data_IF_764506600382
#
_entry.id   IF_764506600382
#
_cell.length_a   1.000
_cell.length_b   1.000
_cell.length_c   1.000
_cell.angle_alpha   90.00
_cell.angle_beta   90.00
_cell.angle_gamma   90.00
#
_symmetry.space_group_name_H-M   'P 1'
#
loop_
_entity.id
_entity.type
_entity.pdbx_description
1 polymer ?
#
# COMPACT_ATOMS: atom_id res chain seq x y z
N UNK A 1 -9.43 -17.98 7.25
CA UNK A 1 -9.04 -17.42 8.47
C UNK A 1 -7.42 -17.10 8.57
N UNK A 2 -7.05 -16.17 8.73
CA UNK A 2 -5.75 -15.95 8.80
C UNK A 2 -5.40 -16.59 10.23
N UNK A 3 -4.47 -17.75 10.44
CA UNK A 3 -3.99 -18.38 11.87
C UNK A 3 -3.69 -17.38 13.23
N UNK A 4 -3.57 -17.45 14.19
CA UNK A 4 -3.13 -16.79 15.47
C UNK A 4 -1.87 -17.32 15.41
N UNK A 5 -0.90 -16.69 15.65
CA UNK A 5 0.69 -16.90 15.99
C UNK A 5 1.01 -17.36 16.61
N UNK A 6 1.34 -18.97 16.30
CA UNK A 6 1.76 -19.63 17.12
C UNK A 6 3.33 -19.20 17.00
N UNK A 7 4.22 -19.66 18.21
CA UNK A 7 5.26 -19.00 19.28
C UNK A 7 6.48 -18.88 17.94
N UNK A 8 6.62 -18.53 16.72
CA UNK A 8 7.78 -18.19 15.87
C UNK A 8 7.43 -16.30 15.57
N UNK A 9 8.23 -16.14 15.99
CA UNK A 9 8.63 -14.50 16.24
C UNK A 9 7.64 -13.42 15.19
N UNK A 10 7.22 -12.15 15.40
CA UNK A 10 6.49 -11.43 15.14
C UNK A 10 6.64 -11.30 13.03
N UNK A 11 5.60 -12.34 12.38
CA UNK A 11 4.89 -12.80 11.16
C UNK A 11 5.36 -11.51 10.14
N UNK A 12 5.44 -11.42 9.24
CA UNK A 12 5.70 -10.56 8.09
C UNK A 12 4.42 -10.25 6.96
N UNK A 13 3.80 -9.10 7.07
CA UNK A 13 3.22 -8.64 5.86
C UNK A 13 3.95 -8.09 4.84
N UNK A 14 4.08 -9.04 4.07
CA UNK A 14 4.41 -9.09 2.67
C UNK A 14 3.22 -8.39 2.03
N UNK A 15 3.86 -7.24 0.70
CA UNK A 15 3.15 -6.66 -0.35
C UNK A 15 3.85 -6.54 -1.59
N UNK A 16 3.49 -6.89 -2.69
CA UNK A 16 4.19 -7.03 -3.61
C UNK A 16 3.48 -6.15 -4.50
N UNK A 17 4.47 -5.14 -5.81
CA UNK A 17 3.75 -4.35 -6.39
C UNK A 17 4.65 -3.23 -6.89
N UNK A 18 4.09 -2.43 -7.01
CA UNK A 18 5.09 -0.43 -7.54
C UNK A 18 5.52 -0.29 -6.39
N UNK A 19 6.90 0.51 -6.94
CA UNK A 19 7.78 1.52 -6.11
C UNK A 19 8.48 1.94 -7.07
N UNK A 20 7.33 3.87 -7.45
CA UNK A 20 7.78 4.69 -8.41
C UNK A 20 7.57 5.62 -7.91
N UNK A 21 8.14 7.02 -8.40
CA UNK A 21 8.62 8.41 -7.85
C UNK A 21 6.90 8.83 -8.43
N UNK A 22 6.08 9.70 -7.74
CA UNK A 22 5.31 10.40 -8.13
C UNK A 22 5.45 12.24 -8.11
N UNK A 23 5.56 12.61 -8.93
CA UNK A 23 5.22 13.91 -9.50
C UNK A 23 4.25 14.85 -9.55
N UNK A 24 4.20 15.09 -8.45
CA UNK A 24 2.74 16.08 -8.04
C UNK A 24 2.47 17.81 -8.65
N UNK A 25 2.17 17.85 -9.81
CA UNK A 25 1.98 19.52 -10.11
C UNK A 25 0.95 19.71 -9.81
N UNK A 26 0.83 20.70 -8.71
CA UNK A 26 -0.21 21.45 -8.71
C UNK A 26 -0.32 23.03 -9.24
N UNK A 27 -1.61 23.32 -9.78
CA UNK A 27 -2.00 24.62 -10.27
C UNK A 27 -3.24 25.12 -9.86
N UNK A 28 -2.80 26.41 -9.47
CA UNK A 28 -4.17 27.21 -8.88
C UNK A 28 -5.35 27.69 -10.33
N UNK A 29 -4.78 27.43 -11.53
CA UNK A 29 -5.28 27.84 -12.72
C UNK A 29 -5.39 26.91 -13.72
N UNK A 30 -6.64 26.58 -14.75
CA UNK A 30 -6.68 26.00 -15.49
C UNK A 30 -5.44 25.95 -16.99
N UNK A 31 -4.46 24.92 -17.22
CA UNK A 31 -3.74 25.00 -17.53
C UNK A 31 -3.83 26.01 -19.29
N UNK A 32 -3.49 26.49 -19.66
CA UNK A 32 -2.75 27.63 -20.87
C UNK A 32 -2.13 26.60 -21.62
N UNK A 33 -2.48 26.85 -22.67
CA UNK A 33 -1.90 25.70 -23.72
C UNK A 33 -1.04 26.43 -24.66
N UNK A 34 0.35 26.25 -24.94
CA UNK A 34 1.16 26.57 -25.91
C UNK A 34 2.03 27.53 -24.76
N UNK A 35 2.23 27.99 -23.83
CA UNK A 35 2.95 29.08 -23.15
C UNK A 35 3.23 28.39 -21.09
N UNK A 36 4.04 28.81 -20.70
CA UNK A 36 4.19 28.53 -18.90
C UNK A 36 3.41 28.77 -18.34
N UNK A 37 3.27 28.25 -16.92
CA UNK A 37 2.11 27.95 -16.34
C UNK A 37 2.68 27.44 -14.88
N UNK A 38 2.59 28.99 -14.43
CA UNK A 38 2.98 28.96 -12.80
C UNK A 38 2.52 27.29 -12.10
N UNK A 39 3.42 26.51 -11.43
CA UNK A 39 2.69 25.43 -10.59
C UNK A 39 3.51 25.51 -9.68
N UNK A 40 3.22 24.36 -8.18
CA UNK A 40 4.24 24.17 -7.41
C UNK A 40 4.74 22.43 -7.57
N UNK A 41 5.59 22.03 -7.83
CA UNK A 41 5.71 20.73 -8.22
C UNK A 41 7.00 20.09 -7.35
N UNK A 42 5.70 18.67 -6.45
CA UNK A 42 6.65 18.13 -5.35
C UNK A 42 6.54 16.54 -5.96
N UNK A 43 8.01 16.05 -5.31
CA UNK A 43 8.27 14.74 -5.64
C UNK A 43 7.91 13.75 -4.24
N UNK A 44 7.32 12.50 -4.15
CA UNK A 44 6.71 11.68 -3.18
C UNK A 44 7.19 10.21 -3.67
N UNK A 45 7.36 9.35 -2.66
CA UNK A 45 7.36 7.79 -3.16
C UNK A 45 5.73 7.59 -2.91
N UNK A 46 5.72 6.90 -4.70
CA UNK A 46 4.33 6.57 -5.17
C UNK A 46 4.52 5.13 -5.11
N UNK A 47 3.10 4.24 -5.93
CA UNK A 47 2.99 2.98 -5.72
C UNK A 47 1.89 2.38 -4.55
N UNK A 48 0.69 1.47 -4.77
CA UNK A 48 -0.06 1.41 -4.02
C UNK A 48 0.77 0.28 -2.69
N UNK A 49 1.18 -0.39 -3.29
CA UNK A 49 2.08 -1.93 -2.60
C UNK A 49 3.17 -1.22 -1.78
N UNK A 50 3.75 -0.36 -2.23
CA UNK A 50 4.73 0.36 -1.43
C UNK A 50 4.58 1.22 -0.37
N UNK A 51 3.04 2.01 -0.54
CA UNK A 51 2.14 3.02 0.08
C UNK A 51 1.83 1.78 1.38
N UNK A 52 0.97 0.59 1.39
CA UNK A 52 0.87 -0.12 1.89
C UNK A 52 1.98 -0.60 2.89
N UNK A 53 2.89 -0.83 2.82
CA UNK A 53 4.41 -1.46 3.24
C UNK A 53 5.09 -1.10 4.10
N UNK A 54 4.89 0.54 3.48
CA UNK A 54 5.33 2.05 4.31
C UNK A 54 4.33 2.00 5.79
N UNK A 55 2.87 2.07 5.57
CA UNK A 55 2.04 2.13 6.66
C UNK A 55 1.60 1.33 7.65
N UNK A 56 2.21 -0.11 7.14
CA UNK A 56 2.53 -1.25 7.56
C UNK A 56 3.71 -1.40 8.82
N UNK A 57 4.75 -0.72 7.96
CA UNK A 57 5.84 -0.86 8.58
C UNK A 57 6.04 -0.14 10.15
N UNK A 58 4.78 0.45 9.93
CA UNK A 58 4.65 1.34 11.76
C UNK A 58 3.90 0.79 12.79
N UNK A 59 3.09 -0.31 12.43
CA UNK A 59 2.42 -1.04 13.19
C UNK A 59 3.08 -2.56 12.92
N UNK A 60 3.75 -3.24 12.10
CA UNK A 60 4.02 -4.91 12.46
C UNK A 60 5.44 -4.72 11.04
N UNK A 61 6.11 -5.86 11.56
CA UNK A 61 6.81 -6.38 10.83
C UNK A 61 6.45 -6.04 9.27
N UNK A 62 7.50 -5.67 8.09
CA UNK A 62 6.48 -5.60 7.05
C UNK A 62 7.84 -5.83 5.83
N UNK A 63 7.27 -6.56 4.68
CA UNK A 63 8.44 -6.55 3.41
C UNK A 63 7.73 -5.95 2.48
N UNK A 64 8.56 -5.25 1.46
CA UNK A 64 8.22 -5.01 0.05
C UNK A 64 9.13 -5.77 -1.03
N UNK A 65 8.00 -6.13 -2.01
CA UNK A 65 8.48 -7.15 -3.22
C UNK A 65 8.03 -6.01 -4.61
N UNK A 66 9.50 -5.81 -5.20
CA UNK A 66 8.95 -5.14 -6.30
C UNK A 66 10.26 -4.84 -7.51
N UNK A 67 10.22 -4.12 -8.82
CA UNK A 67 11.21 -3.97 -9.30
C UNK A 67 11.29 -1.93 -9.34
N UNK A 68 12.39 -1.82 -9.55
CA UNK A 68 12.94 -0.54 -9.50
C UNK A 68 14.03 -0.13 -10.30
N UNK A 69 14.35 0.90 -10.46
CA UNK A 69 15.39 1.11 -11.85
C UNK A 69 16.57 1.27 -11.19
N UNK A 70 17.77 1.23 -12.04
CA UNK A 70 19.55 1.07 -11.73
C UNK A 70 19.70 2.81 -11.50
N UNK A 71 18.77 3.07 -11.11
CA UNK A 71 18.97 4.83 -10.87
C UNK A 71 19.11 5.70 -9.69
N UNK A 72 19.54 6.82 -9.24
CA UNK A 72 19.62 7.01 -7.97
C UNK A 72 18.10 7.59 -7.42
N UNK A 73 17.10 7.74 -8.25
CA UNK A 73 15.70 7.26 -7.73
C UNK A 73 15.22 6.43 -6.93
N UNK A 74 15.65 5.00 -7.75
CA UNK A 74 15.41 3.98 -7.09
C UNK A 74 16.16 3.87 -5.29
N UNK A 75 17.61 4.65 -5.77
CA UNK A 75 18.02 4.47 -3.86
C UNK A 75 16.83 5.01 -3.39
N UNK A 76 16.56 6.01 -3.76
CA UNK A 76 15.91 7.16 -2.86
C UNK A 76 14.73 6.64 -2.39
N UNK A 77 13.95 5.91 -3.02
CA UNK A 77 12.70 5.67 -3.19
C UNK A 77 13.07 4.18 -2.06
N UNK A 78 13.50 3.69 -2.18
CA UNK A 78 13.81 2.18 -1.43
C UNK A 78 14.46 2.88 0.30
N UNK A 79 15.40 3.36 -0.08
CA UNK A 79 16.14 4.24 1.28
C UNK A 79 14.60 4.80 2.50
N UNK A 80 13.92 5.67 1.85
CA UNK A 80 12.95 5.52 2.33
C UNK A 80 11.61 5.09 2.80
N UNK A 81 11.34 4.02 2.02
CA UNK A 81 10.31 2.96 2.12
C UNK A 81 11.42 2.01 3.31
N UNK A 82 12.57 1.84 3.30
CA UNK A 82 13.16 1.51 4.75
C UNK A 82 13.43 2.21 5.81
N UNK A 83 13.03 3.41 5.65
CA UNK A 83 13.37 4.09 6.62
C UNK A 83 12.11 4.30 7.61
N UNK A 84 10.70 3.67 6.98
CA UNK A 84 9.44 3.15 7.68
C UNK A 84 9.49 1.81 8.34
N UNK A 85 11.00 1.49 8.49
CA UNK A 85 11.13 0.11 9.10
C UNK A 85 10.76 -0.89 7.92
N UNK A 86 10.44 -0.80 6.31
CA UNK A 86 10.22 -2.25 5.63
C UNK A 86 11.34 -2.54 5.24
N UNK A 87 11.44 -4.13 5.23
CA UNK A 87 12.68 -5.04 4.75
C UNK A 87 12.25 -4.55 3.30
N UNK A 88 12.99 -3.73 2.44
CA UNK A 88 12.62 -3.74 0.68
C UNK A 88 13.25 -4.95 -0.11
N UNK A 89 12.74 -5.85 -0.54
CA UNK A 89 13.49 -6.78 -1.58
C UNK A 89 12.79 -6.10 -2.91
N UNK A 90 13.94 -5.92 -3.72
CA UNK A 90 13.66 -5.17 -4.85
C UNK A 90 14.72 -5.72 -6.08
N UNK A 91 14.21 -6.02 -7.44
CA UNK A 91 14.94 -6.49 -8.46
C UNK A 91 15.15 -5.11 -8.86
N UNK A 92 16.28 -4.97 -9.90
CA UNK A 92 16.89 -3.65 -10.55
C UNK A 92 16.64 -3.63 -11.99
N UNK A 93 16.58 -2.74 -12.63
CA UNK A 93 16.02 -2.81 -14.34
C UNK A 93 15.91 -1.83 -15.12
N UNK A 94 16.72 -1.14 -15.86
CA UNK A 94 16.44 -0.14 -16.69
C UNK A 94 16.50 1.05 -15.63
N UNK A 95 15.38 2.13 -15.87
CA UNK A 95 14.79 3.17 -15.20
C UNK A 95 13.51 3.14 -14.11
N UNK A 96 13.68 3.72 -12.88
CA UNK A 96 12.17 4.40 -12.12
C UNK A 96 11.04 4.10 -12.88
N UNK A 97 10.46 4.18 -12.43
CA UNK A 97 8.95 4.41 -12.88
C UNK A 97 8.73 5.66 -12.24
N UNK A 98 7.52 6.55 -13.01
CA UNK A 98 7.09 8.03 -12.18
C UNK A 98 5.53 8.05 -13.33
N UNK A 99 5.06 8.44 -12.19
CA UNK A 99 3.45 8.99 -12.11
C UNK A 99 3.61 10.71 -12.06
N UNK A 100 3.00 10.82 -12.83
CA UNK A 100 2.66 12.58 -13.00
C UNK A 100 1.81 12.26 -12.78
N UNK A 101 1.16 13.53 -12.04
CA UNK A 101 -0.05 13.78 -11.04
C UNK A 101 -0.44 15.50 -10.99
N UNK A 102 -1.59 15.14 -11.71
CA UNK A 102 -2.14 16.89 -11.74
C UNK A 102 -2.85 17.62 -11.34
N UNK A 103 -2.99 18.47 -10.45
CA UNK A 103 -4.20 18.60 -9.47
C UNK A 103 -4.52 19.67 -10.21
N UNK A 104 -5.93 19.96 -10.47
CA UNK A 104 -6.14 21.41 -10.63
C UNK A 104 -6.78 22.15 -9.85
N UNK A 105 -7.19 23.08 -9.79
CA UNK A 105 -7.45 24.21 -8.54
C UNK A 105 -9.15 23.86 -7.97
N UNK A 106 -9.75 22.83 -8.42
CA UNK A 106 -10.88 21.66 -7.77
C UNK A 106 -10.51 20.86 -7.12
N UNK A 107 -9.02 20.53 -6.96
CA UNK A 107 -8.62 19.11 -6.80
C UNK A 107 -8.54 18.25 -7.04
N UNK A 108 -9.16 18.01 -7.85
CA UNK A 108 -9.46 16.74 -8.89
C UNK A 108 -8.23 16.51 -10.00
N UNK A 109 -7.83 15.20 -9.87
CA UNK A 109 -6.53 14.72 -10.46
C UNK A 109 -6.58 13.91 -11.47
N UNK A 110 -5.59 14.00 -12.51
CA UNK A 110 -5.27 13.04 -13.74
C UNK A 110 -3.79 12.93 -13.66
N UNK A 111 -3.83 11.48 -13.67
CA UNK A 111 -2.42 10.63 -13.24
C UNK A 111 -2.16 10.40 -15.10
N UNK A 112 -0.70 10.65 -14.99
CA UNK A 112 -0.05 10.03 -16.11
C UNK A 112 1.00 9.23 -15.80
N UNK A 113 0.59 7.75 -15.66
CA UNK A 113 1.56 6.63 -15.19
C UNK A 113 2.97 5.85 -16.27
N UNK A 114 4.14 6.19 -16.10
CA UNK A 114 5.17 5.54 -16.93
C UNK A 114 5.56 4.34 -15.68
N UNK A 115 4.74 3.04 -15.56
CA UNK A 115 5.50 2.38 -14.85
C UNK A 115 7.18 1.63 -14.90
N UNK A 116 7.92 1.88 -16.21
CA UNK A 116 9.40 1.31 -16.65
C UNK A 116 9.06 0.27 -15.75
N UNK A 117 10.34 0.24 -15.09
CA UNK A 117 10.87 -1.07 -13.71
C UNK A 117 9.71 -1.86 -13.21
N UNK A 118 8.84 -1.07 -12.68
CA UNK A 118 7.94 -1.64 -11.57
C UNK A 118 6.72 -2.64 -12.52
N UNK A 119 7.02 -2.20 -14.05
CA UNK A 119 6.17 -3.02 -15.03
C UNK A 119 6.94 -4.96 -15.54
N UNK A 120 8.71 -4.88 -15.13
CA UNK A 120 9.55 -5.94 -15.21
C UNK A 120 10.00 -6.77 -14.30
N UNK A 121 8.90 -6.73 -13.27
CA UNK A 121 9.62 -7.76 -12.05
C UNK A 121 9.11 -8.94 -12.69
N UNK A 122 10.61 -9.97 -13.01
CA UNK A 122 10.64 -11.32 -13.01
C UNK A 122 10.22 -11.98 -12.05
N UNK A 123 10.31 -13.45 -12.10
CA UNK A 123 10.40 -14.35 -11.02
C UNK A 123 11.08 -13.58 -9.75
N UNK A 124 9.79 -13.97 -8.44
CA UNK A 124 10.39 -13.62 -7.15
C UNK A 124 11.00 -15.40 -6.54
N UNK A 125 12.29 -14.92 -5.75
CA UNK A 125 12.66 -16.05 -5.28
C UNK A 125 11.44 -16.65 -4.09
N UNK A 126 11.09 -17.68 -3.95
CA UNK A 126 9.57 -18.09 -2.82
C UNK A 126 10.47 -17.48 -1.23
N UNK A 127 11.49 -17.83 -0.99
CA UNK A 127 12.21 -17.10 0.00
C UNK A 127 12.00 -16.05 0.26
N UNK A 128 11.47 -15.15 -0.45
CA UNK A 128 10.84 -13.51 -0.43
C UNK A 128 10.11 -13.68 0.30
N UNK A 129 9.17 -15.09 0.64
CA UNK A 129 8.06 -15.35 1.31
C UNK A 129 7.86 -15.94 2.92
N UNK A 130 9.44 -15.76 3.05
CA UNK A 130 9.76 -16.35 4.52
C UNK A 130 9.08 -15.37 5.34
N UNK A 131 8.70 -16.02 6.53
CA UNK A 131 7.87 -15.78 7.75
C UNK A 131 6.72 -14.87 7.22
N UNK A 132 5.91 -14.85 5.74
CA UNK A 132 4.86 -14.47 5.46
C UNK A 132 3.68 -14.65 6.77
N UNK A 133 2.80 -13.87 6.97
CA UNK A 133 1.62 -14.16 7.81
C UNK A 133 -0.20 -13.60 6.86
N UNK A 134 0.95 -12.75 5.71
CA UNK A 134 -0.07 -12.49 4.61
C UNK A 134 0.70 -11.47 3.45
N UNK A 135 0.21 -11.90 2.29
CA UNK A 135 0.79 -11.22 0.79
C UNK A 135 0.02 -10.36 0.55
N UNK A 136 -0.42 -9.08 0.60
CA UNK A 136 -1.11 -8.15 -0.20
C UNK A 136 -0.52 -7.65 -1.78
N UNK A 137 -1.35 -7.93 -2.75
CA UNK A 137 -1.09 -6.89 -3.86
C UNK A 137 -2.54 -6.38 -4.53
N UNK A 138 -1.69 -5.40 -5.06
CA UNK A 138 -2.56 -4.28 -5.98
C UNK A 138 -2.86 -5.05 -7.24
N UNK A 139 -3.80 -4.68 -7.72
CA UNK A 139 -4.31 -5.30 -8.69
C UNK A 139 -3.85 -4.33 -10.33
N UNK A 140 -2.99 -3.86 -10.16
CA UNK A 140 -2.24 -2.87 -10.83
C UNK A 140 -1.18 -3.72 -11.34
N UNK A 141 -0.32 -4.86 -10.19
CA UNK A 141 -0.07 -5.64 -10.93
C UNK A 141 0.15 -6.44 -11.97
N UNK A 142 -1.29 -6.65 -12.10
CA UNK A 142 -2.05 -7.29 -13.99
C UNK A 142 -1.81 -6.86 -14.99
N UNK A 143 -1.45 -5.23 -14.83
CA UNK A 143 -1.45 -4.65 -15.82
C UNK A 143 -0.16 -4.23 -17.01
N UNK A 144 0.11 -5.24 -16.66
CA UNK A 144 2.06 -5.41 -17.31
C UNK A 144 2.26 -7.10 -17.12
N UNK A 145 2.76 -7.07 -18.47
CA UNK A 145 3.94 -8.42 -18.42
C UNK A 145 5.57 -8.08 -18.50
N UNK A 146 6.73 -8.92 -17.61
CA UNK A 146 6.55 -9.84 -16.66
C UNK A 146 5.69 -10.23 -15.65
N UNK A 147 5.60 -8.46 -15.08
CA UNK A 147 5.16 -8.30 -13.62
C UNK A 147 3.68 -9.19 -13.16
N UNK A 148 2.75 -9.48 -14.05
CA UNK A 148 1.88 -9.87 -13.68
C UNK A 148 1.70 -11.57 -14.07
N UNK A 149 2.54 -12.40 -14.90
CA UNK A 149 2.42 -13.61 -14.38
C UNK A 149 3.66 -14.02 -13.30
N UNK A 150 4.66 -13.06 -13.22
CA UNK A 150 5.44 -13.06 -11.71
C UNK A 150 4.71 -13.01 -10.41
N UNK A 151 4.25 -12.36 -10.63
CA UNK A 151 3.03 -11.73 -8.88
C UNK A 151 2.10 -13.24 -9.06
N UNK A 152 1.48 -13.55 -10.30
CA UNK A 152 0.79 -14.79 -10.03
C UNK A 152 1.22 -15.98 -9.57
N UNK A 153 2.39 -16.11 -9.92
CA UNK A 153 2.95 -17.06 -9.28
C UNK A 153 3.27 -17.37 -8.03
N UNK A 154 3.90 -15.78 -7.55
CA UNK A 154 4.08 -15.84 -6.27
C UNK A 154 2.53 -15.84 -5.25
N UNK A 155 1.96 -15.55 -5.36
CA UNK A 155 0.71 -15.48 -4.91
C UNK A 155 0.02 -17.27 -5.06
N UNK A 156 0.40 -17.82 -6.02
CA UNK A 156 0.13 -19.39 -6.22
C UNK A 156 1.34 -20.06 -5.02
N UNK A 157 2.28 -19.57 -4.87
CA UNK A 157 3.66 -19.67 -3.94
C UNK A 157 2.92 -20.14 -2.30
N UNK A 158 2.66 -18.51 -2.10
CA UNK A 158 1.72 -18.07 -1.08
C UNK A 158 0.54 -19.13 -0.52
N UNK A 159 -0.30 -19.31 -1.48
CA UNK A 159 -1.63 -20.06 -1.28
C UNK A 159 -1.19 -21.30 -1.17
N UNK A 160 -0.04 -22.29 -1.83
CA UNK A 160 0.32 -23.63 -1.00
C UNK A 160 1.02 -23.44 0.11
N UNK A 161 1.99 -22.37 0.72
CA UNK A 161 2.35 -22.33 1.96
C UNK A 161 1.04 -21.75 2.86
N UNK A 162 0.20 -21.91 2.72
CA UNK A 162 -0.89 -21.49 3.60
C UNK A 162 -0.64 -19.79 4.07
N UNK A 163 -0.24 -19.13 3.68
CA UNK A 163 -0.66 -18.10 3.44
C UNK A 163 -1.48 -16.89 2.75
N UNK A 164 -2.56 -16.64 3.91
CA UNK A 164 -3.80 -15.64 3.27
C UNK A 164 -2.88 -14.57 2.11
N UNK A 165 -3.78 -14.40 0.84
CA UNK A 165 -3.81 -13.95 0.05
C UNK A 165 -4.75 -12.33 0.10
N UNK A 166 -4.32 -10.93 -0.06
CA UNK A 166 -5.11 -10.22 -0.08
C UNK A 166 -4.88 -9.41 -1.51
N UNK A 167 -6.15 -8.97 -1.94
CA UNK A 167 -5.84 -8.36 -3.63
C UNK A 167 -6.77 -6.86 -3.09
N UNK A 168 -6.10 -5.93 -4.01
CA UNK A 168 -6.70 -4.65 -3.96
C UNK A 168 -7.42 -4.20 -5.43
N UNK A 169 -8.55 -4.01 -5.99
CA UNK A 169 -9.26 -4.16 -6.87
C UNK A 169 -8.25 -2.30 -8.08
N UNK A 170 -8.01 -1.62 -7.49
CA UNK A 170 -7.05 -0.47 -7.03
C UNK A 170 -7.95 0.19 -8.76
N UNK A 171 -8.40 -0.10 -9.26
CA UNK A 171 -8.88 0.83 -10.06
C UNK A 171 -10.03 0.27 -11.03
N UNK A 172 -11.03 1.26 -10.99
CA UNK A 172 -12.21 0.95 -12.35
C UNK A 172 -11.60 1.00 -13.73
N UNK A 173 -10.87 1.85 -13.99
CA UNK A 173 -9.79 1.82 -15.46
C UNK A 173 -8.97 0.51 -16.30
N UNK A 174 -8.31 0.37 -15.05
CA UNK A 174 -7.40 -0.77 -15.18
C UNK A 174 -8.05 -2.15 -15.18
N UNK A 175 -9.41 -2.32 -14.62
CA UNK A 175 -9.88 -3.54 -14.70
C UNK A 175 -10.58 -3.41 -15.66
N UNK A 176 -11.69 -2.38 -16.39
CA UNK A 176 -11.90 -2.01 -17.38
C UNK A 176 -11.38 -2.44 -18.82
N UNK A 177 -9.68 -1.65 -18.82
CA UNK A 177 -8.57 -2.40 -19.76
C UNK A 177 -8.61 -3.61 -19.95
N UNK A 178 -8.12 -4.23 -18.74
CA UNK A 178 -7.89 -5.31 -18.46
C UNK A 178 -9.00 -6.48 -19.69
N UNK A 179 -10.22 -5.88 -18.96
CA UNK A 179 -11.45 -6.74 -19.69
C UNK A 179 -12.16 -7.41 -18.29
N UNK A 180 -13.15 -6.99 -17.68
CA UNK A 180 -14.01 -7.41 -16.78
C UNK A 180 -14.22 -8.91 -16.60
N UNK A 181 -14.33 -9.94 -17.64
CA UNK A 181 -14.70 -11.19 -17.56
C UNK A 181 -13.19 -11.94 -17.12
N UNK A 182 -12.00 -11.41 -17.52
CA UNK A 182 -10.60 -11.67 -17.62
C UNK A 182 -10.32 -11.51 -16.07
N UNK A 183 -11.02 -10.27 -15.79
CA UNK A 183 -10.30 -10.25 -14.11
C UNK A 183 -11.58 -10.75 -12.86
N UNK A 184 -12.66 -10.93 -13.64
CA UNK A 184 -13.40 -12.28 -12.55
C UNK A 184 -12.95 -13.75 -12.45
N UNK A 185 -12.36 -13.92 -13.84
CA UNK A 185 -11.56 -15.17 -14.20
C UNK A 185 -10.19 -15.33 -13.34
N UNK A 186 -9.77 -14.10 -13.24
CA UNK A 186 -8.43 -14.07 -12.56
C UNK A 186 -8.42 -14.27 -10.77
N UNK A 187 -9.58 -12.99 -10.41
CA UNK A 187 -10.02 -13.36 -8.78
C UNK A 187 -10.51 -14.51 -8.57
N UNK A 188 -11.01 -15.56 -9.58
CA UNK A 188 -11.77 -16.60 -9.00
C UNK A 188 -10.41 -17.51 -9.18
N UNK A 189 -9.33 -17.60 -9.72
CA UNK A 189 -7.98 -18.37 -9.81
C UNK A 189 -7.22 -18.14 -8.51
N UNK A 190 -7.29 -16.98 -7.84
CA UNK A 190 -6.57 -16.61 -7.08
C UNK A 190 -6.63 -16.78 -5.67
N UNK A 191 -8.25 -16.39 -5.40
CA UNK A 191 -9.18 -17.20 -4.67
C UNK A 191 -8.81 -16.55 -2.86
N UNK A 192 -8.64 -14.89 -3.11
CA UNK A 192 -8.33 -13.97 -1.80
C UNK A 192 -9.04 -14.46 -0.77
N UNK A 193 -7.98 -14.58 0.51
CA UNK A 193 -8.80 -14.60 1.63
C UNK A 193 -9.21 -13.35 1.65
N UNK A 194 -8.99 -11.89 1.71
CA UNK A 194 -9.39 -10.64 1.19
C UNK A 194 -9.00 -9.76 0.07
N UNK A 195 -10.60 -9.22 0.32
CA UNK A 195 -10.54 -8.69 -1.33
C UNK A 195 -11.31 -7.19 -1.10
N UNK A 196 -10.08 -6.36 -1.43
CA UNK A 196 -10.77 -4.76 -1.27
C UNK A 196 -11.13 -4.21 -2.48
N UNK A 197 -12.06 -3.15 -2.21
CA UNK A 197 -12.68 -2.40 -3.36
C UNK A 197 -12.95 -1.34 -2.76
N UNK A 198 -12.98 -0.29 -3.92
CA UNK A 198 -14.02 0.94 -3.24
C UNK A 198 -14.93 0.62 -3.96
N UNK A 199 -16.21 1.81 -3.43
CA UNK A 199 -17.73 2.01 -3.92
C UNK A 199 -18.08 1.43 -5.75
N UNK A 200 -16.98 2.12 -6.22
CA UNK A 200 -17.23 2.28 -7.30
C UNK A 200 -16.71 0.61 -8.28
N UNK A 201 -15.40 0.37 -7.92
CA UNK A 201 -15.09 -0.60 -8.41
C UNK A 201 -16.18 -2.15 -8.23
N UNK A 202 -16.47 -1.87 -6.43
CA UNK A 202 -17.64 -3.08 -5.55
C UNK A 202 -18.62 -3.02 -6.99
N UNK A 203 -19.61 -1.74 -7.28
CA UNK A 203 -20.55 -1.82 -8.61
C UNK A 203 -19.67 -2.48 -9.90
N UNK A 204 -18.97 -2.07 -10.47
CA UNK A 204 -18.32 -2.73 -11.63
C UNK A 204 -18.50 -3.95 -11.55
N UNK A 205 -17.59 -4.38 -10.04
CA UNK A 205 -17.00 -5.93 -10.35
C UNK A 205 -18.73 -6.99 -10.01
N UNK A 206 -19.60 -6.35 -9.50
CA UNK A 206 -20.61 -6.98 -8.55
C UNK A 206 -20.24 -7.84 -7.64
N UNK A 207 -19.13 -7.30 -6.46
CA UNK A 207 -18.91 -8.63 -5.63
C UNK A 207 -19.82 -9.17 -5.18
N UNK A 208 -20.60 -8.99 -4.89
CA UNK A 208 -22.05 -10.58 -5.13
C UNK A 208 -21.91 -11.58 -5.81
N UNK A 209 -21.18 -11.44 -6.83
CA UNK A 209 -21.12 -12.69 -7.52
C UNK A 209 -20.33 -13.83 -6.60
N UNK A 210 -20.34 -15.19 -7.18
CA UNK A 210 -20.12 -16.27 -6.98
C UNK A 210 -18.40 -16.70 -6.91
N UNK A 211 -17.90 -15.75 -7.27
CA UNK A 211 -16.55 -15.54 -7.16
C UNK A 211 -15.71 -15.26 -6.13
N UNK A 212 -16.86 -14.16 -5.33
CA UNK A 212 -16.68 -13.50 -3.94
C UNK A 212 -16.93 -14.59 -2.73
N UNK A 213 -17.77 -15.07 -3.19
CA UNK A 213 -18.39 -15.75 -2.17
C UNK A 213 -17.85 -17.09 -1.00
N UNK A 214 -16.49 -16.78 -1.21
CA UNK A 214 -15.66 -17.51 -0.25
C UNK A 214 -14.30 -16.42 0.13
N UNK A 215 -14.43 -14.90 0.05
CA UNK A 215 -13.61 -14.16 0.02
C UNK A 215 -14.31 -13.16 1.16
N UNK A 216 -13.88 -12.95 2.17
CA UNK A 216 -13.76 -11.46 2.94
C UNK A 216 -13.99 -10.37 1.89
N UNK A 217 -14.99 -9.96 1.63
CA UNK A 217 -15.02 -8.80 0.77
C UNK A 217 -14.71 -7.57 2.07
N UNK A 218 -14.42 -6.04 1.13
CA UNK A 218 -14.08 -4.85 2.08
C UNK A 218 -14.74 -3.64 0.98
N UNK A 219 -15.69 -3.10 1.14
CA UNK A 219 -16.01 -1.96 0.53
C UNK A 219 -15.72 -0.65 0.96
N UNK A 220 -14.45 -0.27 0.18
CA UNK A 220 -14.46 1.75 1.04
C UNK A 220 -15.05 2.38 0.29
N UNK A 221 -15.82 3.30 1.23
CA UNK A 221 -17.01 4.10 0.57
C UNK A 221 -16.71 5.39 0.89
N UNK A 222 -15.52 5.85 1.08
CA UNK A 222 -14.99 7.33 1.15
C UNK A 222 -15.64 7.53 2.48
N UNK A 223 -16.08 8.89 2.76
CA UNK A 223 -16.65 9.22 4.33
C UNK A 223 -18.15 8.18 4.44
N UNK A 224 -18.32 7.39 3.78
CA UNK A 224 -19.39 6.47 4.05
C UNK A 224 -19.22 5.21 4.46
N UNK A 225 -19.95 4.71 5.56
CA UNK A 225 -19.50 3.66 6.25
C UNK A 225 -18.87 2.39 5.19
N UNK A 226 -18.16 2.14 5.81
CA UNK A 226 -17.22 0.67 4.99
C UNK A 226 -18.13 -0.61 5.16
N UNK A 227 -18.12 -1.44 3.78
CA UNK A 227 -18.71 -2.72 3.94
C UNK A 227 -18.00 -3.67 4.31
N UNK A 228 -18.47 -4.79 5.04
CA UNK A 228 -17.39 -5.61 5.46
C UNK A 228 -18.74 -7.22 5.13
N UNK A 229 -17.86 -7.64 4.41
CA UNK A 229 -18.91 -8.90 3.91
C UNK A 229 -17.96 -10.38 4.33
N UNK A 230 -18.46 -11.00 5.58
CA UNK A 230 -17.53 -12.14 5.63
C UNK A 230 -18.18 -13.23 4.91
N UNK A 231 -17.15 -14.65 4.33
CA UNK A 231 -17.28 -15.87 3.29
C UNK A 231 -18.67 -16.02 3.76
N UNK A 232 -19.86 -15.93 2.83
CA UNK A 232 -21.03 -17.06 3.40
C UNK A 232 -22.01 -15.96 4.42
N UNK A 233 -21.46 -15.36 4.77
CA UNK A 233 -22.05 -14.11 5.81
C UNK A 233 -22.89 -12.91 5.36
N UNK A 234 -23.96 -12.42 6.18
CA UNK A 234 -24.78 -10.56 6.15
C UNK A 234 -23.64 -9.62 6.00
N UNK A 235 -23.32 -8.47 4.50
CA UNK A 235 -23.01 -7.38 5.04
C UNK A 235 -23.09 -6.67 6.38
N UNK A 236 -21.88 -6.17 6.71
CA UNK A 236 -21.72 -5.43 7.84
C UNK A 236 -21.17 -4.04 7.85
N UNK A 237 -22.25 -3.31 7.90
CA UNK A 237 -21.68 -1.52 8.05
C UNK A 237 -20.96 -1.05 8.91
N UNK A 238 -20.14 -0.67 8.98
CA UNK A 238 -18.53 -0.13 9.76
C UNK A 238 -18.72 1.53 9.33
N UNK A 239 -18.77 2.29 10.24
CA UNK A 239 -19.03 3.55 10.04
C UNK A 239 -17.92 4.16 9.99
N UNK A 240 -17.82 5.58 9.47
CA UNK A 240 -16.23 5.51 9.25
C UNK A 240 -16.46 7.07 10.34
N UNK A 241 -15.28 7.05 11.43
CA UNK A 241 -15.25 8.24 12.24
C UNK A 241 -15.14 9.64 11.79
N UNK A 242 -15.95 10.51 12.16
CA UNK A 242 -16.24 12.10 11.52
C UNK A 242 -14.55 12.78 11.80
N UNK A 243 -14.68 12.99 10.48
CA UNK A 243 -13.06 13.84 10.05
C UNK A 243 -13.34 15.53 9.35
N UNK A 244 -12.53 16.55 9.33
CA UNK A 244 -12.60 17.35 8.60
C UNK A 244 -12.67 17.07 7.48
N UNK A 245 -12.84 17.95 6.56
CA UNK A 245 -12.53 18.20 4.94
C UNK A 245 -11.30 17.31 4.74
N UNK A 246 -10.78 16.23 4.06
CA UNK A 246 -9.88 16.08 3.18
C UNK A 246 -9.01 16.81 2.78
N UNK A 247 -7.89 17.39 3.05
CA UNK A 247 -6.76 18.16 2.26
C UNK A 247 -6.41 17.40 1.06
N UNK A 248 -6.18 15.93 1.21
CA UNK A 248 -5.79 15.00 0.30
C UNK A 248 -5.89 14.16 0.59
N UNK A 249 -6.80 12.93 -0.34
CA UNK A 249 -6.99 11.20 0.05
C UNK A 249 -5.94 10.44 -0.73
N UNK A 250 -5.18 10.70 -1.14
CA UNK A 250 -4.26 10.15 -1.77
C UNK A 250 -3.36 9.26 -0.57
N UNK A 251 -3.47 7.95 -0.71
CA UNK A 251 -2.87 6.22 0.30
C UNK A 251 -3.97 6.34 1.29
N UNK A 252 -5.02 6.98 1.30
CA UNK A 252 -6.17 6.90 1.96
C UNK A 252 -6.84 5.18 2.38
N UNK A 253 -6.33 5.03 0.71
CA UNK A 253 -7.30 3.51 0.59
C UNK A 253 -5.67 2.58 0.77
N UNK A 254 -4.38 2.93 0.96
CA UNK A 254 -3.59 1.93 0.87
C UNK A 254 -3.01 1.84 2.40
N UNK A 255 -3.44 3.35 3.52
CA UNK A 255 -3.38 3.00 4.70
C UNK A 255 -4.87 2.56 5.22
N UNK A 256 -5.80 2.18 5.02
CA UNK A 256 -7.22 1.40 5.41
C UNK A 256 -6.31 0.04 4.93
N UNK A 257 -6.08 -0.14 4.03
CA UNK A 257 -5.58 -1.77 3.52
C UNK A 257 -4.47 -2.27 5.01
N UNK A 258 -3.26 -1.31 5.32
CA UNK A 258 -2.47 -1.62 5.70
C UNK A 258 -3.03 -1.52 7.78
N UNK A 259 -3.92 -1.22 7.74
CA UNK A 259 -4.52 -1.10 9.03
C UNK A 259 -5.01 -2.25 9.35
N UNK A 260 -6.17 -2.60 8.18
CA UNK A 260 -7.13 -3.67 8.06
C UNK A 260 -6.50 -4.77 8.37
N UNK A 261 -5.13 -5.03 7.59
CA UNK A 261 -4.08 -6.69 7.50
C UNK A 261 -3.44 -6.60 8.97
N UNK A 262 -2.75 -5.42 9.66
CA UNK A 262 -2.22 -5.08 10.25
C UNK A 262 -3.35 -5.87 11.77
N UNK A 263 -3.92 -5.44 11.74
CA UNK A 263 -5.24 -5.55 12.79
C UNK A 263 -5.71 -7.23 12.49
N UNK A 264 -5.89 -7.69 11.53
CA UNK A 264 -6.10 -8.92 11.37
C UNK A 264 -4.73 -10.07 11.71
N UNK A 265 -3.84 -9.87 10.94
CA UNK A 265 -2.58 -10.88 11.67
C UNK A 265 -2.07 -10.29 12.81
N UNK A 266 -2.91 -9.76 14.03
CA UNK A 266 -2.95 -10.11 15.19
C UNK A 266 -4.21 -10.08 15.91
N UNK A 267 -5.32 -10.95 14.86
CA UNK A 267 -6.26 -11.76 15.37
C UNK A 267 -7.36 -10.61 16.07
N UNK A 268 -7.54 -9.56 15.28
CA UNK A 268 -8.67 -9.12 15.27
C UNK A 268 -9.90 -9.64 14.47
N UNK A 269 -11.00 -9.22 14.81
CA UNK A 269 -12.26 -9.63 13.72
C UNK A 269 -12.35 -8.70 12.33
N UNK A 270 -12.61 -8.91 11.46
CA UNK A 270 -13.21 -7.91 10.52
C UNK A 270 -13.47 -6.66 10.41
N UNK A 271 -14.73 -6.34 11.33
CA UNK A 271 -15.01 -5.49 12.26
C UNK A 271 -14.43 -4.56 12.84
N UNK A 272 -13.44 -4.93 13.92
CA UNK A 272 -12.50 -4.13 14.37
C UNK A 272 -11.09 -3.56 13.35
N UNK A 273 -10.82 -5.14 12.77
CA UNK A 273 -10.05 -4.72 11.72
C UNK A 273 -10.33 -3.45 10.96
N UNK A 274 -11.49 -2.91 10.27
CA UNK A 274 -12.19 -2.37 9.37
C UNK A 274 -12.00 -1.22 10.65
N UNK A 275 -12.13 -0.89 11.56
CA UNK A 275 -11.94 0.48 12.75
C UNK A 275 -10.78 0.59 12.79
N UNK A 276 -9.53 -0.22 12.59
CA UNK A 276 -8.01 0.38 12.61
C UNK A 276 -7.82 0.67 11.07
N UNK A 277 -8.42 0.26 9.88
CA UNK A 277 -8.41 0.80 9.15
C UNK A 277 -8.36 2.40 8.63
N UNK A 278 -9.97 2.30 9.50
CA UNK A 278 -10.26 4.13 9.11
C UNK A 278 -9.42 4.92 9.63
N UNK A 279 -9.23 4.37 11.58
CA UNK A 279 -8.26 5.47 12.09
C UNK A 279 -6.56 5.02 11.53
N UNK A 280 -6.15 4.46 10.63
CA UNK A 280 -4.98 4.96 10.12
C UNK A 280 -4.96 5.59 8.79
N UNK A 281 -6.48 5.52 8.08
CA UNK A 281 -7.01 6.26 6.74
C UNK A 281 -6.99 8.07 7.26
N UNK A 282 -7.64 7.73 8.08
CA UNK A 282 -7.56 9.17 8.91
C UNK A 282 -6.88 10.06 9.15
N UNK A 283 -4.98 9.14 9.91
CA UNK A 283 -4.00 9.83 10.07
C UNK A 283 -2.86 10.50 8.70
N UNK A 284 -3.25 9.97 7.13
CA UNK A 284 -2.65 10.68 6.03
C UNK A 284 -3.40 11.60 5.62
N UNK A 285 -4.86 12.13 5.92
CA UNK A 285 -6.16 12.75 5.43
C UNK A 285 -5.36 14.18 5.09
N UNK A 286 -4.40 14.32 6.17
CA UNK A 286 -4.20 15.77 6.47
C UNK A 286 -2.47 16.12 6.06
N UNK A 287 -2.09 15.53 5.48
CA UNK A 287 -0.37 15.22 4.65
C UNK A 287 -0.74 15.05 3.26
N UNK A 288 0.05 15.68 2.96
CA UNK A 288 0.33 15.77 1.27
C UNK A 288 0.99 14.72 0.90
N UNK A 289 0.16 13.95 -0.20
CA UNK A 289 0.83 13.13 -0.59
C UNK A 289 0.54 11.55 0.31
N UNK A 290 0.85 10.17 0.11
CA UNK A 290 0.70 9.34 0.57
C UNK A 290 1.97 9.26 1.81
N UNK A 291 1.77 10.03 2.94
CA UNK A 291 2.68 9.81 3.82
C UNK A 291 1.80 9.97 5.54
N UNK A 292 2.12 9.33 6.13
CA UNK A 292 1.69 9.92 7.71
C UNK A 292 2.53 11.24 8.23
N UNK A 293 1.41 12.20 9.48
CA UNK A 293 1.92 13.17 9.86
C UNK A 293 2.51 12.37 11.54
N UNK A 294 2.85 11.30 11.62
CA UNK A 294 3.16 10.67 12.48
C UNK A 294 4.55 10.67 12.50
N UNK A 295 5.84 10.98 13.53
CA UNK A 295 6.77 10.87 13.41
C UNK A 295 7.60 10.16 13.69
N UNK A 296 8.72 9.56 13.26
CA UNK A 296 9.09 8.37 13.15
C UNK A 296 9.58 7.82 14.50
N UNK A 297 9.77 6.78 15.30
CA UNK A 297 9.59 6.37 16.52
C UNK A 297 11.20 6.67 16.90
N UNK A 298 11.12 7.95 18.21
CA UNK A 298 12.89 7.92 18.34
C UNK A 298 13.34 6.80 19.29
N UNK A 299 14.53 6.75 18.30
CA UNK A 299 15.50 5.70 18.74
C UNK A 299 15.94 5.80 20.28
N UNK A 300 16.27 5.17 21.07
CA UNK A 300 16.02 5.33 22.07
C UNK A 300 17.34 6.07 22.65
N UNK A 301 17.62 6.99 23.16
CA UNK A 301 18.96 7.53 23.62
C UNK A 301 19.79 6.47 24.06
N UNK A 302 20.57 6.94 23.51
CA UNK A 302 21.98 6.79 23.70
C UNK A 302 22.65 6.86 25.22
N UNK A 303 22.53 5.71 26.09
CA UNK A 303 23.02 6.29 27.63
C UNK A 303 24.15 6.89 27.72
N UNK A 304 23.98 8.02 28.68
CA UNK A 304 24.94 8.72 29.79
C UNK A 304 25.47 7.92 30.52
N UNK A 305 27.25 8.18 29.65
CA UNK A 305 28.18 7.68 30.20
C UNK A 305 28.94 8.73 31.40
N UNK A 306 29.74 7.73 32.69
CA UNK A 306 29.77 8.67 33.37
C UNK A 306 30.40 9.58 33.15
N UNK A 307 30.14 10.76 33.99
CA UNK A 307 31.35 11.81 33.98
C UNK A 307 33.01 11.87 34.16
N UNK A 308 33.41 12.22 33.48
CA UNK A 308 34.81 11.93 34.01
C UNK A 308 35.19 13.44 35.20
N UNK A 309 35.50 13.03 36.16
CA UNK A 309 36.18 14.04 37.59
C UNK A 309 37.38 14.67 36.99
N UNK A 310 37.75 16.30 36.42
CA UNK A 310 38.64 16.81 36.48
C UNK A 310 39.34 17.46 37.24
N UNK A 311 39.61 16.92 38.44
CA UNK A 311 40.66 18.14 39.34
C UNK A 311 41.48 18.96 38.80
N UNK A 312 41.39 20.06 38.60
CA UNK A 312 42.66 21.19 38.29
C UNK A 312 43.88 21.50 38.79
N UNK A 313 45.07 21.65 38.59
CA UNK A 313 45.76 22.46 39.72
C UNK A 313 45.70 23.10 39.67
N UNK A 314 46.30 23.89 41.43
CA UNK A 314 46.57 25.34 41.70
C UNK A 314 47.62 25.64 41.24
N UNK A 315 47.54 27.29 41.04
CA UNK A 315 48.82 28.16 40.88
C UNK A 315 49.84 28.31 41.27
N UNK A 316 51.04 28.75 41.54
CA UNK A 316 51.49 30.07 41.25
C UNK A 316 51.61 30.74 40.52
#
# INVERSE_FOLDING_TARGET
MIPAADSHGPGVLVTVGDLVEDVIVWSDAPARHATDNACVIRRSRGGSAANVAAFAGGLMPARFIGCVGEDPVADVLTSELAGHGVDVRVQRRGRTGTVVVLIDSGGERTMYPDRAAAADLAEVPPAWLDSAVALHAPSYCFAAEPTGTSVLRLLGHAGRAGVPVSLDASSTGMIEEYGLARYLDLVESIRPAVFFANAHEARLLDVTRPQFAKTLTVVKNGAGSTIVTPPGGPPCAVPVPEAPPARDSTGAGDAFAAGFLAARAHGADPVEAARAGHDLARSVLFSPGATSSRPPASSPAAGDGPAADTHGPARP
#
